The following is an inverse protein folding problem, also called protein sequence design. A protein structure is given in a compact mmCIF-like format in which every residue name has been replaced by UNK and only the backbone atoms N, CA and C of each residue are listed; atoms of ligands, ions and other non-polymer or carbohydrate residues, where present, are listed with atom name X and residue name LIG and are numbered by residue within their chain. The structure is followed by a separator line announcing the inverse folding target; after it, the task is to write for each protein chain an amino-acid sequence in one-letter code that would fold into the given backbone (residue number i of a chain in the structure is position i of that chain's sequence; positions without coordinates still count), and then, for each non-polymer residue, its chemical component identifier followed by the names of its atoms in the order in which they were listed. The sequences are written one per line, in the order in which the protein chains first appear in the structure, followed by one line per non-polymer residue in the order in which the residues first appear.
data_IF_542671089288
#
_entry.id   IF_542671089288
#
_cell.length_a   1.000
_cell.length_b   1.000
_cell.length_c   1.000
_cell.angle_alpha   90.00
_cell.angle_beta   90.00
_cell.angle_gamma   90.00
#
_symmetry.space_group_name_H-M   'P 1'
#
loop_
_entity.id
_entity.type
_entity.pdbx_description
1 polymer ?
#
# COMPACT_ATOMS: atom_id res chain seq x y z
N UNK A 1 17.18 -5.47 19.94
CA UNK A 1 16.64 -6.34 18.98
C UNK A 1 16.78 -6.44 17.19
N UNK A 2 17.13 -5.20 16.63
CA UNK A 2 17.65 -5.19 14.92
C UNK A 2 19.43 -5.42 15.09
N UNK A 3 20.13 -5.16 16.23
CA UNK A 3 21.46 -5.16 16.36
C UNK A 3 21.56 -7.01 16.19
N UNK A 4 20.36 -7.65 16.78
CA UNK A 4 20.79 -9.18 16.61
C UNK A 4 20.71 -9.56 15.02
N UNK A 5 19.56 -8.72 14.43
CA UNK A 5 19.96 -9.26 12.95
C UNK A 5 20.54 -8.82 12.10
N UNK A 6 21.47 -7.57 12.46
CA UNK A 6 22.48 -7.29 11.80
C UNK A 6 23.98 -7.95 11.85
N UNK A 7 23.80 -8.47 13.27
CA UNK A 7 24.79 -9.40 13.48
C UNK A 7 24.91 -10.95 12.80
N UNK A 8 23.56 -11.38 12.67
CA UNK A 8 22.92 -12.49 11.85
C UNK A 8 23.52 -12.77 10.75
N UNK A 9 23.46 -11.35 9.85
CA UNK A 9 23.56 -11.41 8.31
C UNK A 9 25.02 -10.99 7.82
N UNK A 10 25.63 -11.13 8.78
CA UNK A 10 27.54 -10.06 8.82
C UNK A 10 27.85 -11.41 8.06
N UNK A 11 28.59 -11.22 7.24
CA UNK A 11 29.49 -11.83 6.56
C UNK A 11 30.24 -13.25 6.28
N UNK A 12 29.07 -14.21 6.67
CA UNK A 12 29.48 -15.85 6.42
C UNK A 12 29.79 -16.72 5.24
N UNK A 13 31.17 -17.25 5.14
CA UNK A 13 31.46 -17.55 4.01
C UNK A 13 32.82 -16.53 3.09
N UNK A 14 32.86 -15.80 2.96
CA UNK A 14 33.86 -14.98 2.60
C UNK A 14 35.58 -15.49 3.00
N UNK A 15 35.72 -15.14 4.29
CA UNK A 15 36.76 -15.70 5.02
C UNK A 15 37.14 -17.14 4.76
N UNK A 16 35.55 -18.43 5.28
CA UNK A 16 36.54 -19.65 4.58
C UNK A 16 36.65 -20.01 3.12
N UNK A 17 36.16 -19.11 2.35
CA UNK A 17 36.46 -19.53 0.95
C UNK A 17 37.30 -19.16 0.75
N UNK A 18 38.15 -18.42 1.40
CA UNK A 18 39.65 -16.84 1.10
C UNK A 18 40.56 -18.42 1.89
N UNK A 19 40.27 -18.90 2.49
CA UNK A 19 41.60 -19.62 3.71
C UNK A 19 41.43 -21.08 3.04
N UNK A 20 40.24 -21.52 1.97
CA UNK A 20 40.09 -22.77 1.39
C UNK A 20 41.09 -22.09 -0.18
N UNK A 21 40.78 -21.47 -0.97
CA UNK A 21 41.29 -21.04 -2.17
C UNK A 21 43.38 -20.57 -1.86
N UNK A 22 43.34 -19.93 -0.78
CA UNK A 22 44.58 -19.81 -0.31
C UNK A 22 45.05 -21.35 -0.09
N UNK A 23 44.77 -22.09 0.32
CA UNK A 23 45.84 -23.42 -0.53
C UNK A 23 46.62 -23.95 -1.61
N UNK A 24 47.83 -23.94 -0.69
CA UNK A 24 48.71 -23.84 -1.97
C UNK A 24 48.57 -25.12 -2.96
N UNK A 25 48.89 -25.01 -4.35
CA UNK A 25 48.38 -25.88 -5.10
C UNK A 25 49.66 -26.93 -5.03
N UNK A 26 50.66 -26.38 -5.10
CA UNK A 26 52.13 -28.17 -4.72
C UNK A 26 52.79 -27.53 -2.97
N UNK A 27 53.02 -28.76 -2.96
CA UNK A 27 53.97 -28.74 -1.81
C UNK A 27 55.59 -28.74 -1.94
N UNK A 28 56.24 -28.18 -0.75
CA UNK A 28 57.53 -27.84 -0.70
C UNK A 28 58.64 -28.94 -1.62
N UNK A 29 57.77 -30.61 -1.86
CA UNK A 29 58.80 -31.41 -2.66
C UNK A 29 58.26 -31.11 -4.06
N UNK A 30 56.90 -30.27 -4.25
CA UNK A 30 56.86 -30.27 -5.89
C UNK A 30 55.55 -30.75 -6.18
N UNK A 31 55.43 -31.72 -5.63
CA UNK A 31 53.91 -32.70 -5.59
C UNK A 31 52.70 -31.94 -5.66
N UNK A 32 51.78 -31.61 -6.02
CA UNK A 32 50.22 -31.30 -5.81
C UNK A 32 49.87 -31.76 -4.74
N UNK A 33 49.25 -30.57 -3.86
CA UNK A 33 48.60 -31.15 -2.56
C UNK A 33 47.45 -31.84 -2.78
N UNK A 34 48.20 -32.76 -1.78
CA UNK A 34 47.16 -33.93 -1.51
C UNK A 34 45.42 -33.43 -1.26
N UNK A 35 44.45 -33.68 -1.73
CA UNK A 35 42.98 -33.74 -1.36
C UNK A 35 42.65 -32.23 -1.67
N UNK A 36 43.52 -31.43 -2.20
CA UNK A 36 42.99 -29.90 -2.37
C UNK A 36 41.40 -29.47 -2.56
N UNK A 37 41.24 -30.25 -4.15
CA UNK A 37 40.30 -30.25 -4.13
C UNK A 37 38.44 -30.55 -3.54
N UNK A 38 38.87 -32.02 -2.78
CA UNK A 38 37.82 -32.00 -1.29
C UNK A 38 38.09 -31.27 -0.40
N UNK A 39 38.74 -30.43 0.00
CA UNK A 39 38.94 -29.32 0.83
C UNK A 39 38.02 -28.22 0.42
N UNK A 40 38.37 -27.82 -0.94
CA UNK A 40 37.40 -27.19 -1.45
C UNK A 40 35.88 -27.24 -1.50
N UNK A 41 35.90 -28.36 -2.05
CA UNK A 41 34.66 -29.22 -2.22
C UNK A 41 33.65 -29.11 -0.73
N UNK A 42 34.28 -29.58 0.56
CA UNK A 42 33.86 -29.26 1.38
C UNK A 42 33.59 -28.28 2.33
N UNK A 43 34.37 -27.38 2.15
CA UNK A 43 34.33 -25.41 2.44
C UNK A 43 33.22 -25.13 1.66
N UNK A 44 32.86 -25.49 0.40
CA UNK A 44 31.72 -24.64 -0.41
C UNK A 44 30.23 -25.82 -0.07
N UNK A 45 30.18 -26.63 0.47
CA UNK A 45 29.25 -27.27 0.97
C UNK A 45 28.98 -27.27 2.10
N UNK A 46 29.41 -26.66 3.06
CA UNK A 46 29.53 -26.65 4.45
C UNK A 46 28.84 -24.88 4.58
N UNK A 47 29.66 -23.87 3.44
CA UNK A 47 28.86 -22.24 3.18
C UNK A 47 27.41 -22.99 2.50
N UNK A 48 27.28 -23.73 1.67
CA UNK A 48 25.65 -23.28 1.02
C UNK A 48 25.04 -23.87 2.53
N UNK A 49 25.35 -25.28 3.09
CA UNK A 49 24.60 -25.88 4.35
C UNK A 49 24.18 -24.40 4.85
N UNK A 50 24.86 -24.39 5.26
CA UNK A 50 24.82 -22.76 6.26
C UNK A 50 23.96 -21.55 5.57
N UNK A 51 24.55 -21.23 4.41
CA UNK A 51 23.61 -19.93 4.13
C UNK A 51 21.92 -20.83 4.13
N UNK A 52 21.68 -22.21 3.73
CA UNK A 52 20.65 -22.55 3.48
C UNK A 52 19.86 -22.56 4.44
N UNK A 53 20.24 -22.93 5.75
CA UNK A 53 19.54 -23.43 6.96
C UNK A 53 19.26 -21.58 7.31
N UNK A 54 20.47 -20.92 7.65
CA UNK A 54 20.35 -19.18 8.06
C UNK A 54 19.19 -18.64 7.13
N UNK A 55 19.11 -18.87 5.42
CA UNK A 55 17.94 -18.09 5.22
C UNK A 55 16.92 -18.78 5.05
N UNK A 56 16.24 -19.71 5.29
CA UNK A 56 15.38 -20.50 5.68
C UNK A 56 14.41 -20.31 7.20
N UNK A 57 15.91 -19.99 8.03
CA UNK A 57 15.49 -20.10 9.42
C UNK A 57 15.11 -18.59 9.76
N UNK A 58 15.22 -17.46 9.02
CA UNK A 58 15.06 -16.19 8.82
C UNK A 58 13.92 -15.58 8.71
N UNK A 59 12.48 -16.28 7.84
CA UNK A 59 11.33 -15.85 8.24
C UNK A 59 10.63 -16.06 9.67
N UNK A 60 10.71 -17.69 9.74
CA UNK A 60 10.21 -18.55 10.95
C UNK A 60 10.45 -17.06 12.28
N UNK A 61 12.02 -17.05 12.10
CA UNK A 61 12.66 -16.28 13.67
C UNK A 61 12.03 -14.61 13.50
N UNK A 62 11.86 -14.05 12.23
CA UNK A 62 11.19 -12.72 12.45
C UNK A 62 9.49 -12.82 12.68
N UNK A 63 9.02 -14.41 12.06
CA UNK A 63 7.42 -14.12 12.72
C UNK A 63 7.29 -14.29 14.51
N UNK A 64 8.52 -15.21 14.55
CA UNK A 64 8.55 -15.39 16.17
C UNK A 64 8.53 -13.84 17.10
N UNK A 65 9.84 -13.41 16.44
CA UNK A 65 10.35 -11.70 17.45
C UNK A 65 8.85 -11.19 16.93
N UNK A 66 8.22 -11.20 16.24
CA UNK A 66 7.06 -10.21 16.04
C UNK A 66 7.40 -8.88 15.66
N UNK A 67 8.38 -8.97 14.50
CA UNK A 67 9.23 -7.32 14.36
C UNK A 67 8.50 -6.77 12.76
N UNK A 68 7.54 -7.47 12.18
CA UNK A 68 6.66 -7.07 11.21
C UNK A 68 5.18 -6.78 11.93
N UNK A 69 4.82 -5.81 12.13
CA UNK A 69 3.47 -5.45 12.07
C UNK A 69 2.66 -5.93 10.99
N UNK A 70 1.67 -6.81 11.13
CA UNK A 70 1.14 -7.39 9.90
C UNK A 70 0.30 -6.31 9.15
N UNK A 71 1.10 -6.55 7.58
CA UNK A 71 0.20 -5.93 6.79
C UNK A 71 -1.10 -5.57 6.93
N UNK A 72 -1.70 -6.70 7.07
CA UNK A 72 -3.30 -6.67 7.56
C UNK A 72 -3.45 -5.28 8.81
N UNK A 73 -2.55 -5.50 9.67
CA UNK A 73 -2.73 -4.49 11.58
C UNK A 73 -2.57 -3.11 10.85
N UNK A 74 -1.37 -2.93 9.88
CA UNK A 74 -1.69 -1.16 9.67
C UNK A 74 -2.43 -0.99 8.94
N UNK A 75 -2.96 -1.57 8.09
CA UNK A 75 -3.97 -1.31 6.87
C UNK A 75 -5.84 -0.99 8.12
N UNK A 76 -5.57 -2.34 9.18
CA UNK A 76 -6.70 -2.27 10.01
C UNK A 76 -7.04 -0.82 10.80
N UNK A 77 -5.66 -0.79 11.14
CA UNK A 77 -5.05 0.72 11.81
C UNK A 77 -5.63 1.86 11.10
N UNK A 78 -4.78 2.00 10.00
CA UNK A 78 -5.44 2.93 8.95
C UNK A 78 -6.33 3.55 8.67
N UNK A 79 -7.27 2.03 8.75
CA UNK A 79 -8.72 2.10 8.18
C UNK A 79 -9.73 3.41 8.97
N UNK A 80 -8.99 2.28 10.70
CA UNK A 80 -9.86 2.94 11.77
C UNK A 80 -9.87 4.15 11.88
N UNK A 81 -8.77 5.02 11.74
CA UNK A 81 -8.20 5.80 12.12
C UNK A 81 -8.48 7.04 10.82
N UNK A 82 -9.26 6.77 9.71
CA UNK A 82 -10.06 7.19 8.93
C UNK A 82 -11.36 7.68 8.83
N UNK A 83 -11.89 6.32 9.63
CA UNK A 83 -13.10 6.57 9.92
C UNK A 83 -13.56 7.71 11.22
N UNK A 84 -12.38 7.46 12.01
CA UNK A 84 -12.83 8.19 13.33
C UNK A 84 -12.46 10.13 12.80
N UNK A 85 -11.64 10.57 11.94
CA UNK A 85 -11.24 11.72 11.43
C UNK A 85 -12.65 12.01 10.75
N UNK A 86 -13.46 11.10 9.81
CA UNK A 86 -14.37 11.41 9.25
C UNK A 86 -15.76 11.49 9.91
N UNK A 87 -15.73 10.72 10.93
CA UNK A 87 -16.93 11.21 12.23
C UNK A 87 -16.63 12.21 12.70
N UNK A 88 -15.56 12.59 12.75
CA UNK A 88 -14.98 13.75 14.21
C UNK A 88 -15.50 15.26 13.25
N UNK A 89 -15.30 14.83 12.04
CA UNK A 89 -15.65 15.91 11.15
C UNK A 89 -17.03 15.80 11.16
N UNK A 90 -18.03 15.10 11.03
CA UNK A 90 -19.59 15.22 10.88
C UNK A 90 -20.01 15.76 12.28
N UNK A 91 -19.53 15.28 13.48
CA UNK A 91 -20.05 15.74 15.22
C UNK A 91 -18.92 17.43 14.97
N UNK A 92 -18.49 17.83 14.72
CA UNK A 92 -18.00 18.87 14.59
C UNK A 92 -19.17 19.82 13.76
N UNK A 93 -19.67 19.08 12.35
CA UNK A 93 -20.46 20.17 11.72
C UNK A 93 -22.01 19.76 12.43
N UNK A 94 -22.45 18.75 13.03
CA UNK A 94 -23.59 18.55 13.88
C UNK A 94 -23.31 20.35 14.99
N UNK A 95 -22.20 20.48 15.85
CA UNK A 95 -22.01 21.58 16.72
C UNK A 95 -22.29 22.70 15.96
N UNK A 96 -21.39 23.16 14.84
CA UNK A 96 -21.68 23.58 13.74
C UNK A 96 -22.90 24.47 13.37
N UNK A 97 -23.83 23.70 12.89
CA UNK A 97 -25.33 23.29 12.28
C UNK A 97 -25.74 24.98 13.04
N UNK A 98 -25.76 24.99 14.74
CA UNK A 98 -26.63 26.05 15.26
C UNK A 98 -26.27 27.39 15.17
N UNK A 99 -24.77 27.47 14.47
CA UNK A 99 -24.11 28.73 14.71
C UNK A 99 -24.84 29.50 13.42
N UNK A 100 -24.91 31.21 13.78
CA UNK A 100 -25.52 31.97 13.14
C UNK A 100 -25.10 32.39 11.82
N UNK A 101 -23.65 32.01 11.74
CA UNK A 101 -22.70 31.90 10.47
C UNK A 101 -22.76 31.03 9.32
N UNK A 102 -23.36 29.48 10.02
CA UNK A 102 -23.27 28.61 9.01
C UNK A 102 -24.92 29.21 8.00
N UNK A 103 -24.91 29.34 7.06
CA UNK A 103 -26.14 29.22 6.31
C UNK A 103 -26.83 27.72 6.50
N UNK A 104 -28.32 28.27 6.59
CA UNK A 104 -28.83 26.90 6.40
C UNK A 104 -29.29 26.37 5.13
N UNK A 105 -28.84 24.86 5.36
CA UNK A 105 -29.01 23.83 4.37
C UNK A 105 -27.44 23.90 4.09
N UNK A 106 -26.14 24.59 4.52
CA UNK A 106 -24.88 24.44 3.64
C UNK A 106 -24.26 23.22 5.12
N UNK A 107 -24.55 23.14 6.27
CA UNK A 107 -24.32 21.95 7.08
C UNK A 107 -24.59 20.58 6.04
N UNK A 108 -25.92 20.47 5.64
CA UNK A 108 -25.80 19.04 4.68
C UNK A 108 -24.80 18.83 4.04
N UNK A 109 -24.69 20.22 3.30
CA UNK A 109 -24.29 19.42 2.36
C UNK A 109 -22.87 19.52 2.12
N UNK A 110 -22.59 19.84 3.50
CA UNK A 110 -20.71 19.55 3.84
C UNK A 110 -20.41 18.51 4.05
N UNK A 111 -21.78 17.76 5.02
CA UNK A 111 -22.16 16.33 5.53
C UNK A 111 -22.13 14.57 4.43
N UNK A 112 -22.27 15.40 3.08
CA UNK A 112 -22.66 14.75 2.14
C UNK A 112 -21.07 13.74 1.87
N UNK A 113 -19.94 14.98 1.64
CA UNK A 113 -18.26 13.78 1.09
C UNK A 113 -18.04 13.01 2.46
N UNK A 114 -18.42 13.62 3.96
CA UNK A 114 -17.92 12.82 4.57
C UNK A 114 -18.99 11.49 5.23
N UNK A 115 -19.88 11.56 5.19
CA UNK A 115 -20.43 10.50 4.89
C UNK A 115 -20.39 9.25 4.29
N UNK A 116 -20.29 9.96 2.65
CA UNK A 116 -19.45 8.99 1.50
C UNK A 116 -18.41 7.77 2.26
N UNK A 117 -17.14 9.03 2.65
CA UNK A 117 -16.23 8.72 3.03
C UNK A 117 -16.26 7.09 3.83
N UNK A 118 -16.77 7.74 5.31
CA UNK A 118 -17.16 6.78 6.09
C UNK A 118 -17.73 5.50 5.66
N UNK A 119 -18.95 5.45 5.14
CA UNK A 119 -19.54 4.65 4.03
C UNK A 119 -18.74 3.65 3.17
N UNK A 120 -17.50 4.36 2.82
CA UNK A 120 -16.76 3.75 2.22
C UNK A 120 -15.69 3.05 2.85
N UNK A 121 -15.53 3.28 3.87
CA UNK A 121 -14.14 2.68 4.34
C UNK A 121 -14.53 1.80 5.92
N UNK A 122 -16.06 1.82 5.75
CA UNK A 122 -16.32 0.96 7.10
C UNK A 122 -16.91 -0.27 6.18
N UNK A 123 -17.40 -0.48 4.49
CA UNK A 123 -17.48 -1.51 3.18
C UNK A 123 -16.12 -2.15 3.30
N UNK A 124 -15.21 -1.62 3.28
CA UNK A 124 -14.18 -2.35 2.90
C UNK A 124 -13.49 -2.85 4.42
N UNK A 125 -13.72 -2.47 5.57
CA UNK A 125 -13.31 -3.38 6.31
C UNK A 125 -14.10 -3.37 7.28
N UNK A 126 -15.23 -4.33 7.08
CA UNK A 126 -16.43 -4.74 8.49
C UNK A 126 -15.74 -5.56 9.31
N UNK A 127 -14.82 -6.04 9.59
CA UNK A 127 -14.10 -6.55 10.54
C UNK A 127 -13.87 -5.14 11.86
N UNK A 128 -13.81 -4.17 11.43
CA UNK A 128 -13.27 -3.18 12.19
C UNK A 128 -14.92 -2.46 12.79
N UNK A 129 -14.86 -2.91 14.43
CA UNK A 129 -15.52 -2.16 15.19
C UNK A 129 -15.68 -0.76 15.46
N UNK A 130 -16.54 -0.17 14.41
CA UNK A 130 -16.59 0.94 14.71
C UNK A 130 -17.85 1.81 15.05
N UNK A 131 -18.00 2.24 15.96
CA UNK A 131 -18.98 2.55 16.55
C UNK A 131 -19.82 3.92 16.47
N UNK A 132 -18.79 4.62 15.50
CA UNK A 132 -19.58 6.00 15.25
C UNK A 132 -20.46 5.57 14.06
N UNK A 133 -21.83 5.56 14.45
CA UNK A 133 -23.14 5.63 13.84
C UNK A 133 -22.99 5.40 12.21
N UNK A 134 -23.88 4.13 11.39
CA UNK A 134 -23.41 3.54 10.33
C UNK A 134 -25.47 4.16 10.46
N UNK A 135 -25.79 4.71 9.68
CA UNK A 135 -26.86 4.81 9.46
C UNK A 135 -27.09 4.31 7.69
N UNK A 136 -27.15 2.84 7.80
CA UNK A 136 -27.58 2.12 6.10
C UNK A 136 -26.64 1.09 6.28
N UNK A 137 -27.13 0.17 5.80
CA UNK A 137 -27.17 -1.59 5.75
C UNK A 137 -25.55 -1.73 4.80
N UNK A 138 -25.15 -2.11 4.92
CA UNK A 138 -23.48 -2.32 4.54
C UNK A 138 -23.90 -3.09 3.17
N UNK A 139 -24.64 -4.27 2.94
CA UNK A 139 -24.94 -5.02 2.31
C UNK A 139 -25.25 -4.10 0.65
N UNK A 140 -25.82 -3.14 0.66
CA UNK A 140 -26.14 -2.40 -0.45
C UNK A 140 -25.20 -1.97 -1.64
N UNK A 141 -23.91 -1.87 -0.48
CA UNK A 141 -22.78 -0.80 -1.42
C UNK A 141 -22.41 -1.68 -2.13
N UNK A 142 -22.45 -3.24 -2.85
CA UNK A 142 -21.58 -3.46 -3.79
C UNK A 142 -22.72 -3.67 -4.70
N UNK A 143 -23.69 -3.40 -5.35
CA UNK A 143 -24.52 -3.00 -5.98
C UNK A 143 -24.89 -1.98 -6.39
N UNK A 144 -25.27 -1.02 -5.44
CA UNK A 144 -24.79 0.69 -5.14
C UNK A 144 -23.34 1.38 -6.06
N UNK A 145 -22.63 0.21 -5.66
CA UNK A 145 -20.98 0.93 -6.23
C UNK A 145 -20.88 0.72 -7.89
N UNK A 146 -21.38 -0.40 -8.46
CA UNK A 146 -21.88 -0.60 -9.67
C UNK A 146 -22.69 0.60 -10.37
N UNK A 147 -23.38 0.41 -9.77
CA UNK A 147 -24.49 1.42 -10.59
C UNK A 147 -24.13 2.66 -10.20
N UNK A 148 -23.25 3.22 -9.35
CA UNK A 148 -23.04 4.56 -9.43
C UNK A 148 -21.60 5.18 -10.42
N UNK A 149 -20.73 4.28 -10.24
CA UNK A 149 -19.69 3.63 -10.90
C UNK A 149 -20.09 4.37 -12.56
N UNK A 150 -21.20 3.45 -12.97
CA UNK A 150 -21.85 3.28 -14.12
C UNK A 150 -22.47 5.01 -14.69
N UNK A 151 -23.03 5.50 -13.59
CA UNK A 151 -23.96 7.11 -14.00
C UNK A 151 -22.68 7.50 -13.93
N UNK A 152 -21.73 7.69 -13.16
CA UNK A 152 -19.92 8.83 -13.45
C UNK A 152 -19.84 8.71 -14.10
N UNK A 153 -19.43 7.63 -15.11
CA UNK A 153 -19.03 7.32 -16.64
C UNK A 153 -19.69 7.93 -17.35
N UNK A 154 -20.94 7.58 -17.18
CA UNK A 154 -21.89 8.10 -18.45
C UNK A 154 -22.23 9.65 -18.41
N UNK A 155 -22.12 10.28 -17.44
CA UNK A 155 -21.88 11.79 -16.94
C UNK A 155 -20.49 12.53 -17.54
N UNK A 156 -19.30 11.65 -17.27
CA UNK A 156 -17.99 12.24 -17.65
C UNK A 156 -18.22 12.09 -19.00
N UNK A 157 -18.30 11.26 -19.87
CA UNK A 157 -18.65 10.84 -21.40
C UNK A 157 -19.48 11.55 -22.10
N UNK A 158 -20.72 12.13 -21.58
CA UNK A 158 -21.73 13.40 -21.94
C UNK A 158 -20.47 14.72 -21.75
N UNK A 159 -19.93 15.03 -20.75
CA UNK A 159 -19.29 16.28 -20.67
C UNK A 159 -17.85 16.24 -21.57
N UNK A 160 -17.72 14.93 -22.07
CA UNK A 160 -16.26 15.09 -22.55
C UNK A 160 -16.67 15.24 -24.28
N UNK A 161 -17.50 14.60 -24.61
CA UNK A 161 -18.07 14.69 -26.03
C UNK A 161 -18.79 16.66 -26.02
N UNK A 162 -19.39 17.05 -25.34
CA UNK A 162 -19.81 18.56 -24.86
C UNK A 162 -18.45 19.08 -25.56
N UNK A 163 -17.53 19.32 -24.15
CA UNK A 163 -16.06 20.05 -24.78
C UNK A 163 -15.18 19.61 -26.08
N UNK A 164 -15.80 18.29 -26.74
CA UNK A 164 -14.96 18.23 -28.08
C UNK A 164 -15.62 19.41 -29.25
N UNK A 165 -17.57 19.04 -29.07
CA UNK A 165 -18.06 19.71 -29.74
C UNK A 165 -17.77 21.14 -29.67
N UNK A 166 -17.35 21.72 -28.05
CA UNK A 166 -17.20 23.35 -28.17
C UNK A 166 -15.62 23.63 -29.19
N UNK A 167 -14.91 22.48 -29.02
CA UNK A 167 -13.70 22.54 -29.72
C UNK A 167 -13.76 22.54 -31.28
N UNK A 168 -14.83 21.93 -32.15
CA UNK A 168 -14.78 21.77 -33.65
C UNK A 168 -15.85 22.54 -33.76
N UNK A 169 -16.26 23.24 -33.11
CA UNK A 169 -17.44 24.50 -33.08
C UNK A 169 -16.42 25.73 -33.11
N UNK A 170 -15.08 25.82 -33.10
CA UNK A 170 -13.73 26.82 -32.58
C UNK A 170 -14.21 27.45 -31.78
N UNK A 171 -15.13 27.24 -30.39
CA UNK A 171 -16.01 28.04 -29.27
C UNK A 171 -14.14 28.03 -28.17
N UNK A 172 -13.74 27.14 -28.15
CA UNK A 172 -12.75 26.78 -27.78
C UNK A 172 -11.22 26.50 -28.09
N UNK A 173 -10.10 27.08 -27.73
CA UNK A 173 -8.61 26.21 -28.63
C UNK A 173 -8.53 25.02 -27.57
N UNK A 174 -7.53 24.47 -28.54
CA UNK A 174 -6.69 23.40 -28.32
C UNK A 174 -6.24 23.37 -26.24
N UNK A 175 -5.56 24.21 -26.08
CA UNK A 175 -5.38 24.64 -24.71
C UNK A 175 -5.80 24.71 -23.47
N UNK A 176 -7.25 25.48 -23.93
CA UNK A 176 -8.24 25.37 -23.29
C UNK A 176 -8.93 23.85 -22.41
N UNK A 177 -9.34 22.96 -24.24
CA UNK A 177 -10.03 21.35 -24.06
C UNK A 177 -8.63 20.59 -23.21
N UNK A 178 -7.36 21.05 -22.97
CA UNK A 178 -6.32 19.90 -22.48
C UNK A 178 -6.13 20.65 -20.85
N UNK A 179 -6.92 21.83 -20.85
CA UNK A 179 -6.76 21.99 -19.04
C UNK A 179 -8.03 21.39 -18.75
N UNK A 180 -9.18 21.61 -19.33
CA UNK A 180 -10.53 20.87 -18.97
C UNK A 180 -10.64 19.48 -18.50
N UNK A 181 -9.76 19.06 -19.66
CA UNK A 181 -9.57 17.54 -19.49
C UNK A 181 -8.85 17.21 -18.39
N UNK A 182 -8.05 17.51 -18.12
CA UNK A 182 -6.85 17.48 -17.17
C UNK A 182 -8.13 17.18 -15.74
N UNK A 183 -8.74 18.24 -15.98
CA UNK A 183 -9.73 18.51 -14.64
C UNK A 183 -10.36 17.54 -14.05
N UNK A 184 -11.23 17.20 -15.62
CA UNK A 184 -12.11 15.69 -15.86
C UNK A 184 -11.46 14.62 -15.15
N UNK A 185 -10.34 14.24 -15.70
CA UNK A 185 -9.19 13.07 -15.49
C UNK A 185 -9.33 12.73 -14.11
N UNK A 186 -8.85 14.43 -13.24
CA UNK A 186 -8.29 14.29 -11.68
C UNK A 186 -9.81 14.53 -11.13
N UNK A 187 -10.70 14.27 -11.37
CA UNK A 187 -11.98 13.98 -10.78
C UNK A 187 -11.88 12.76 -11.30
N UNK A 188 -11.86 11.92 -12.01
CA UNK A 188 -12.03 10.67 -12.18
C UNK A 188 -11.72 9.68 -11.65
N UNK A 189 -9.89 9.96 -11.44
CA UNK A 189 -9.04 9.48 -10.76
C UNK A 189 -9.69 9.30 -8.80
N UNK A 190 -9.98 10.57 -8.62
CA UNK A 190 -10.51 10.69 -7.09
C UNK A 190 -11.80 9.74 -6.71
N UNK A 191 -12.37 9.23 -7.70
CA UNK A 191 -13.92 8.50 -8.05
C UNK A 191 -13.39 6.82 -7.66
N UNK A 192 -12.42 6.78 -8.11
CA UNK A 192 -11.62 5.64 -8.62
C UNK A 192 -10.93 4.74 -7.18
N UNK A 193 -10.16 5.30 -6.68
CA UNK A 193 -9.53 5.35 -5.12
C UNK A 193 -10.46 4.94 -4.04
#
# INVERSE_FOLDING_TARGET
RRTLIVGWTGMRGAVSLAAALAVPLATDSGAGFPERDLIIFLTFSVILVTLLLQGLSLPPLIKLLGLVEDDETVAREETEARLRVAAAALDRIDELEAEDWVPPGTAERVRGPYRYRQRRFSARSPDVDFDGGIDGDGLDYETRSRGYQRLVRELLDAQRETLIGMRDRGEINDETLRRIERELDLEDTRLEI
#
